data_IF_726644727554
#
_entry.id   IF_726644727554
#
_cell.length_a   1.000
_cell.length_b   1.000
_cell.length_c   1.000
_cell.angle_alpha   90.00
_cell.angle_beta   90.00
_cell.angle_gamma   90.00
#
_symmetry.space_group_name_H-M   'P 1'
#
loop_
_entity.id
_entity.type
_entity.pdbx_description
1 polymer ?
#
# COMPACT_ATOMS: atom_id res chain seq x y z
N UNK A 1 -32.08 -15.65 4.56
CA UNK A 1 -32.28 -15.86 3.03
C UNK A 1 -31.54 -14.44 2.26
N UNK A 2 -30.64 -15.12 1.96
CA UNK A 2 -30.08 -13.69 0.81
C UNK A 2 -30.63 -13.94 -0.30
N UNK A 3 -31.54 -13.00 -0.86
CA UNK A 3 -31.99 -12.64 -2.92
C UNK A 3 -30.76 -12.16 -3.17
N UNK A 4 -30.55 -13.10 -4.34
CA UNK A 4 -29.53 -12.88 -5.22
C UNK A 4 -30.20 -11.44 -5.73
N UNK A 5 -29.44 -10.43 -5.77
CA UNK A 5 -29.95 -9.55 -6.96
C UNK A 5 -29.63 -9.84 -7.89
N UNK A 6 -30.41 -9.52 -8.83
CA UNK A 6 -29.87 -10.01 -10.47
C UNK A 6 -29.44 -9.00 -11.26
N UNK A 7 -28.37 -8.99 -11.38
CA UNK A 7 -27.62 -7.85 -12.47
C UNK A 7 -28.44 -7.35 -13.50
N UNK A 8 -28.66 -6.31 -13.47
CA UNK A 8 -29.61 -5.33 -14.21
C UNK A 8 -28.99 -5.65 -15.90
N UNK A 9 -30.24 -6.12 -16.69
CA UNK A 9 -30.54 -6.95 -18.47
C UNK A 9 -29.61 -5.91 -19.04
N UNK A 10 -28.84 -5.06 -18.81
CA UNK A 10 -28.33 -4.25 -19.85
C UNK A 10 -26.71 -4.53 -19.91
N UNK A 11 -26.22 -5.64 -18.79
CA UNK A 11 -24.30 -5.45 -18.61
C UNK A 11 -24.08 -7.06 -18.96
N UNK A 12 -25.01 -7.57 -19.94
CA UNK A 12 -24.61 -8.91 -20.50
C UNK A 12 -23.74 -8.82 -21.43
N UNK A 13 -23.53 -7.61 -22.33
CA UNK A 13 -23.15 -7.72 -23.81
C UNK A 13 -22.24 -6.90 -24.09
N UNK A 14 -21.52 -6.67 -23.33
CA UNK A 14 -19.91 -5.94 -23.13
C UNK A 14 -19.02 -7.60 -23.98
N UNK A 15 -18.29 -7.45 -25.01
CA UNK A 15 -18.07 -8.54 -25.63
C UNK A 15 -16.23 -8.70 -24.45
N UNK A 16 -16.42 -9.31 -23.40
CA UNK A 16 -15.46 -10.30 -22.71
C UNK A 16 -14.68 -10.94 -23.25
N UNK A 17 -13.52 -11.41 -23.26
CA UNK A 17 -12.85 -12.50 -23.66
C UNK A 17 -13.86 -13.38 -23.02
N UNK A 18 -14.39 -14.49 -24.16
CA UNK A 18 -15.39 -15.95 -23.23
C UNK A 18 -14.94 -16.50 -22.22
N UNK A 19 -13.36 -16.24 -21.50
CA UNK A 19 -12.90 -16.87 -20.67
C UNK A 19 -13.25 -16.08 -19.03
N UNK A 20 -13.72 -14.78 -19.46
CA UNK A 20 -13.99 -14.40 -17.80
C UNK A 20 -15.18 -14.10 -17.82
N UNK A 21 -16.18 -14.37 -17.16
CA UNK A 21 -17.79 -14.04 -16.79
C UNK A 21 -17.88 -13.35 -15.34
N UNK A 22 -19.00 -12.46 -15.39
CA UNK A 22 -19.20 -11.74 -14.03
C UNK A 22 -20.36 -13.29 -13.69
N UNK A 23 -19.54 -13.57 -12.66
CA UNK A 23 -20.75 -14.68 -11.41
C UNK A 23 -21.65 -13.87 -10.47
N UNK A 24 -21.44 -13.00 -9.99
CA UNK A 24 -22.90 -11.91 -9.45
C UNK A 24 -22.18 -10.74 -8.51
N UNK A 25 -22.69 -9.76 -8.34
CA UNK A 25 -21.89 -9.17 -6.92
C UNK A 25 -22.18 -9.43 -5.60
N UNK A 26 -21.19 -9.49 -5.35
CA UNK A 26 -21.22 -10.00 -3.65
C UNK A 26 -21.29 -8.35 -2.72
N UNK A 27 -22.35 -7.70 -1.87
CA UNK A 27 -22.12 -6.56 -0.93
C UNK A 27 -21.72 -7.18 0.27
N UNK A 28 -20.80 -5.93 -0.01
CA UNK A 28 -19.43 -6.27 1.37
C UNK A 28 -20.66 -5.21 2.61
N UNK A 29 -21.49 -5.73 3.15
CA UNK A 29 -21.69 -4.86 4.32
C UNK A 29 -20.75 -4.27 5.48
N UNK A 30 -20.74 -3.55 6.23
CA UNK A 30 -20.11 -3.34 7.53
C UNK A 30 -21.08 -3.98 8.65
N UNK A 31 -20.24 -4.99 8.60
CA UNK A 31 -20.48 -5.77 10.14
C UNK A 31 -19.46 -4.88 11.12
N UNK A 32 -19.77 -4.85 12.73
CA UNK A 32 -19.53 -4.93 13.45
C UNK A 32 -17.99 -4.54 14.39
N UNK A 33 -17.38 -5.58 13.41
CA UNK A 33 -16.12 -6.31 13.26
C UNK A 33 -15.29 -6.07 12.28
N UNK A 34 -15.42 -5.46 11.04
CA UNK A 34 -14.80 -5.56 9.90
C UNK A 34 -14.95 -4.24 9.38
N UNK A 35 -13.51 -3.33 9.73
CA UNK A 35 -13.10 -1.91 8.62
C UNK A 35 -12.91 -2.53 7.52
N UNK A 36 -13.35 -1.26 6.62
CA UNK A 36 -13.05 -2.10 5.08
C UNK A 36 -11.99 -2.56 4.55
N UNK A 37 -12.21 -3.63 4.12
CA UNK A 37 -10.50 -3.91 3.38
C UNK A 37 -9.91 -2.65 2.80
N UNK A 38 -9.13 -1.81 3.54
CA UNK A 38 -8.26 -0.71 3.46
C UNK A 38 -7.12 -1.63 2.39
N UNK A 39 -7.30 -2.83 1.72
CA UNK A 39 -5.78 -3.27 0.33
C UNK A 39 -5.19 -2.35 -0.55
N UNK A 40 -4.36 -2.48 -0.61
CA UNK A 40 -3.84 -2.06 -1.74
C UNK A 40 -2.83 -2.10 -2.27
N UNK A 41 -2.13 -1.91 -3.31
CA UNK A 41 -1.49 -2.91 -3.97
C UNK A 41 -0.34 -1.24 -4.53
N UNK A 42 0.75 -1.38 -4.41
CA UNK A 42 1.86 -0.81 -4.68
C UNK A 42 2.74 -1.48 -5.82
N UNK A 43 2.33 -2.35 -6.69
CA UNK A 43 3.16 -3.22 -8.15
C UNK A 43 3.78 -4.08 -7.06
N UNK A 44 4.16 -4.37 -5.57
CA UNK A 44 5.28 -5.27 -5.39
C UNK A 44 4.73 -5.75 -3.99
N UNK A 45 3.78 -5.11 -3.35
CA UNK A 45 3.21 -5.93 -2.45
C UNK A 45 2.05 -5.36 -2.55
N UNK A 46 1.00 -6.62 -1.23
CA UNK A 46 -0.55 -6.24 -0.94
C UNK A 46 -0.25 -5.43 0.50
N UNK A 47 -1.02 -4.32 0.58
CA UNK A 47 -1.05 -3.99 2.12
C UNK A 47 -2.40 -3.80 2.11
N UNK A 48 -2.71 -3.64 3.90
CA UNK A 48 -3.64 -3.63 4.24
C UNK A 48 -3.64 -2.88 5.29
N UNK A 49 -4.67 -2.42 5.64
CA UNK A 49 -5.04 -1.68 6.93
C UNK A 49 -5.23 -2.42 8.19
N UNK A 50 -4.55 -2.44 9.29
CA UNK A 50 -4.86 -3.09 10.58
C UNK A 50 -6.31 -2.80 11.00
N UNK A 51 -6.66 -3.68 10.86
CA UNK A 51 -8.44 -3.93 11.85
C UNK A 51 -8.33 -4.21 12.93
N UNK A 52 -7.21 -4.71 13.92
CA UNK A 52 -6.94 -4.87 15.10
C UNK A 52 -5.46 -5.10 15.08
N UNK A 53 -4.86 -4.40 16.43
CA UNK A 53 -3.91 -4.43 16.51
C UNK A 53 -3.20 -5.92 16.85
N UNK A 54 -3.81 -6.52 17.70
CA UNK A 54 -3.63 -7.95 18.13
C UNK A 54 -3.28 -8.80 17.28
N UNK A 55 -3.72 -8.50 16.02
CA UNK A 55 -3.38 -9.34 14.37
C UNK A 55 -1.62 -9.02 14.06
N UNK A 56 -1.18 -8.07 14.91
CA UNK A 56 -0.17 -7.90 14.63
C UNK A 56 1.32 -8.64 15.40
N UNK A 57 2.39 -9.26 14.51
CA UNK A 57 3.06 -10.05 14.66
C UNK A 57 4.65 -9.74 14.23
N UNK A 58 5.42 -9.86 15.33
CA UNK A 58 7.19 -9.85 15.43
C UNK A 58 7.27 -10.27 13.87
N UNK A 59 8.06 -9.12 13.33
CA UNK A 59 8.68 -9.33 12.06
C UNK A 59 7.64 -8.71 10.87
N UNK A 60 6.20 -8.16 11.22
CA UNK A 60 5.89 -7.80 10.38
C UNK A 60 6.14 -6.18 10.07
N UNK A 61 5.95 -6.25 8.71
CA UNK A 61 6.31 -4.90 8.10
C UNK A 61 5.29 -4.07 7.96
N UNK A 62 5.13 -2.59 8.55
CA UNK A 62 4.31 -2.01 8.80
C UNK A 62 4.88 -0.23 7.69
N UNK A 63 3.68 0.55 7.68
CA UNK A 63 3.42 1.37 7.21
C UNK A 63 2.45 2.14 7.60
N UNK A 64 3.16 3.49 8.06
CA UNK A 64 2.06 4.77 7.86
C UNK A 64 2.01 6.05 7.40
N UNK A 65 1.25 6.91 7.04
CA UNK A 65 1.58 7.70 5.86
C UNK A 65 2.01 9.09 6.18
N UNK A 66 2.97 9.44 5.46
CA UNK A 66 3.70 10.57 6.20
C UNK A 66 3.27 11.89 6.44
N UNK A 67 2.15 11.94 6.09
CA UNK A 67 0.95 13.37 6.06
C UNK A 67 0.71 13.50 7.72
N UNK A 68 0.24 11.73 7.78
CA UNK A 68 -0.51 11.72 9.07
C UNK A 68 1.10 11.98 10.33
N UNK A 69 1.79 11.57 10.09
CA UNK A 69 2.66 12.40 11.21
C UNK A 69 2.96 13.85 10.98
N UNK A 70 2.97 14.35 9.72
CA UNK A 70 2.94 15.94 9.88
C UNK A 70 1.74 16.66 10.29
N UNK A 71 0.59 16.43 9.61
CA UNK A 71 -0.40 17.02 10.06
C UNK A 71 -0.89 16.57 11.72
N UNK A 72 -0.38 15.68 12.12
CA UNK A 72 -0.67 15.42 13.85
C UNK A 72 -0.25 16.54 14.43
N UNK A 73 1.12 16.71 13.98
CA UNK A 73 1.93 18.05 14.55
C UNK A 73 1.41 19.54 14.28
N UNK A 74 0.73 19.63 13.56
CA UNK A 74 -0.42 20.87 12.90
C UNK A 74 -1.11 20.91 13.43
N UNK A 75 -2.28 20.12 13.41
CA UNK A 75 -3.47 20.19 13.77
C UNK A 75 -4.51 19.11 14.23
N UNK A 76 -5.03 18.63 15.23
CA UNK A 76 -5.59 17.14 15.32
C UNK A 76 -7.07 16.95 14.50
N UNK A 77 -7.82 18.35 14.13
CA UNK A 77 -8.43 18.13 13.05
C UNK A 77 -7.90 17.74 11.87
N UNK A 78 -6.89 17.83 11.14
CA UNK A 78 -6.33 17.86 10.03
C UNK A 78 -5.62 16.89 9.75
N UNK A 79 -5.55 15.90 11.21
CA UNK A 79 -5.15 14.63 11.29
C UNK A 79 -6.18 13.43 11.24
N UNK A 80 -7.52 14.01 11.14
CA UNK A 80 -8.48 12.98 11.25
C UNK A 80 -8.94 13.52 10.36
N UNK A 81 -8.82 14.70 10.07
CA UNK A 81 -9.61 14.51 7.98
C UNK A 81 -8.66 13.95 7.48
N UNK A 82 -7.50 14.03 7.65
CA UNK A 82 -6.50 13.16 6.43
C UNK A 82 -6.74 11.68 7.02
N UNK A 83 -7.00 11.09 8.33
CA UNK A 83 -7.20 10.06 8.63
C UNK A 83 -8.70 9.52 7.93
N UNK A 84 -9.32 10.66 7.80
CA UNK A 84 -10.96 10.29 7.19
C UNK A 84 -10.99 10.36 5.45
N UNK A 85 -10.51 11.56 5.18
CA UNK A 85 -10.58 11.84 3.79
C UNK A 85 -9.17 10.98 2.84
N UNK A 86 -8.28 10.82 3.69
CA UNK A 86 -6.66 10.02 2.70
C UNK A 86 -6.62 8.99 3.19
N UNK A 87 -6.70 7.91 1.92
CA UNK A 87 -6.55 6.66 2.07
C UNK A 87 -5.01 6.80 1.49
N UNK A 88 -4.04 6.03 1.89
CA UNK A 88 -2.58 5.29 1.35
C UNK A 88 -2.16 6.22 -0.13
N UNK A 89 -3.39 5.93 -0.91
CA UNK A 89 -3.43 6.39 -2.39
C UNK A 89 -3.76 7.78 -2.99
N UNK A 90 -4.20 8.34 -1.44
CA UNK A 90 -4.52 9.95 -2.09
C UNK A 90 -3.27 10.75 -2.58
N UNK A 91 -2.04 10.33 -1.67
CA UNK A 91 -0.76 11.58 -2.03
C UNK A 91 0.02 10.67 -2.82
N UNK A 92 -0.07 11.83 -3.87
CA UNK A 92 1.18 11.73 -5.18
C UNK A 92 2.49 11.03 -5.31
N UNK A 93 2.71 11.11 -3.98
CA UNK A 93 4.21 10.54 -3.55
C UNK A 93 4.11 9.28 -2.97
N UNK A 94 2.76 8.77 -2.60
CA UNK A 94 2.76 7.71 -1.71
C UNK A 94 3.68 7.39 -0.70
N UNK A 95 4.06 8.94 -0.17
CA UNK A 95 5.11 8.58 1.22
C UNK A 95 5.17 7.91 2.32
N UNK A 96 5.53 6.73 2.72
CA UNK A 96 5.03 6.04 3.69
C UNK A 96 6.32 6.21 4.49
N UNK A 97 6.14 6.35 6.32
CA UNK A 97 7.16 5.58 7.00
C UNK A 97 6.96 4.48 7.16
N UNK A 98 8.17 3.38 6.78
CA UNK A 98 8.67 2.24 7.04
C UNK A 98 8.91 2.08 8.23
N UNK A 99 8.64 0.61 9.13
CA UNK A 99 8.82 0.31 9.99
C UNK A 99 9.03 -1.05 10.35
N UNK A 100 9.62 -2.21 10.85
CA UNK A 100 9.47 -3.19 11.36
C UNK A 100 8.89 -3.33 12.62
N UNK A 101 8.03 -4.22 12.59
CA UNK A 101 7.40 -4.77 14.61
C UNK A 101 8.42 -5.58 15.13
N UNK A 102 8.92 -5.14 16.11
CA UNK A 102 10.18 -5.64 16.78
C UNK A 102 9.46 -6.50 18.01
N UNK A 103 8.24 -6.56 18.72
CA UNK A 103 7.71 -7.21 19.67
C UNK A 103 6.24 -7.48 18.86
N UNK A 104 5.71 -8.40 19.21
CA UNK A 104 4.20 -8.91 19.09
C UNK A 104 2.92 -8.19 19.90
N UNK A 105 1.93 -7.49 19.14
CA UNK A 105 0.89 -7.63 20.36
C UNK A 105 0.40 -8.12 21.02
N UNK A 106 0.40 -8.56 22.19
CA UNK A 106 -0.58 -9.25 23.01
C UNK A 106 -1.63 -8.73 23.74
N UNK A 107 -1.86 -7.69 24.00
CA UNK A 107 -2.71 -7.32 24.59
C UNK A 107 -2.84 -5.63 24.22
N UNK A 108 -3.87 -4.68 24.34
CA UNK A 108 -3.55 -2.93 24.36
C UNK A 108 -4.66 -1.97 25.64
N UNK A 109 -3.80 -1.21 26.11
CA UNK A 109 -4.27 -0.88 27.40
C UNK A 109 -4.40 0.58 26.98
N UNK A 110 -4.78 1.24 27.98
CA UNK A 110 -5.09 2.97 27.64
C UNK A 110 -3.53 3.62 27.20
N UNK A 111 -2.34 3.24 27.67
CA UNK A 111 -1.32 3.72 27.59
C UNK A 111 -0.88 2.90 25.77
N UNK A 112 -1.37 2.38 25.15
CA UNK A 112 -1.06 1.48 23.89
C UNK A 112 -1.03 -0.14 23.81
N UNK A 113 -0.65 -0.47 22.66
CA UNK A 113 -0.48 -1.83 22.55
C UNK A 113 0.79 -2.46 23.46
N UNK A 114 0.98 -3.37 24.56
CA UNK A 114 1.62 -4.00 25.37
C UNK A 114 1.29 -5.57 24.63
N UNK A 115 3.06 -6.24 25.06
CA UNK A 115 3.74 -7.32 24.74
C UNK A 115 2.89 -8.31 25.96
N UNK A 116 3.42 -9.56 25.76
CA UNK A 116 2.90 -10.67 26.67
C UNK A 116 3.10 -10.48 28.39
N UNK A 117 4.86 -9.60 28.12
CA UNK A 117 5.24 -9.47 29.39
C UNK A 117 4.77 -8.09 30.02
N UNK A 118 3.28 -7.68 29.23
CA UNK A 118 2.99 -6.20 29.56
C UNK A 118 4.27 -4.86 29.39
N UNK A 119 4.91 -5.36 28.60
CA UNK A 119 5.82 -3.57 27.89
C UNK A 119 5.66 -3.36 26.79
N UNK A 120 5.45 -1.94 26.85
CA UNK A 120 5.16 -1.15 25.63
C UNK A 120 5.89 -2.07 24.23
N UNK A 121 5.19 -2.34 23.17
CA UNK A 121 5.58 -2.81 22.11
C UNK A 121 6.39 -1.84 21.08
N UNK A 122 7.61 -2.46 20.93
CA UNK A 122 8.77 -1.45 20.19
C UNK A 122 8.71 -1.52 18.39
N UNK A 123 9.19 -0.95 17.66
CA UNK A 123 9.28 -0.86 16.06
C UNK A 123 10.37 -0.42 16.22
N UNK A 124 11.09 -1.01 15.06
CA UNK A 124 12.59 -0.30 14.84
C UNK A 124 12.64 0.19 12.95
N UNK A 125 13.21 1.53 13.31
CA UNK A 125 12.92 1.97 12.31
C UNK A 125 13.98 3.08 11.89
N UNK A 126 14.35 3.98 10.88
CA UNK A 126 15.03 5.13 10.76
C UNK A 126 14.24 6.26 10.80
N UNK A 127 14.44 6.90 12.21
CA UNK A 127 14.14 8.42 12.31
C UNK A 127 15.43 9.23 12.71
N UNK A 128 15.43 10.07 11.84
CA UNK A 128 15.35 11.74 11.63
C UNK A 128 14.17 12.06 10.97
N UNK A 129 12.92 12.01 11.77
CA UNK A 129 11.25 11.77 10.46
C UNK A 129 11.33 13.05 9.83
N UNK A 130 11.55 12.83 8.72
CA UNK A 130 10.43 14.15 8.10
C UNK A 130 9.55 15.53 9.21
N UNK A 131 8.69 14.66 9.99
CA UNK A 131 8.09 15.40 11.14
C UNK A 131 9.40 16.13 12.08
N UNK A 132 10.32 15.75 12.31
CA UNK A 132 11.42 16.96 13.03
C UNK A 132 11.94 17.73 11.67
N UNK A 133 12.43 16.87 10.38
CA UNK A 133 12.62 17.93 9.10
C UNK A 133 11.85 19.21 9.23
N UNK A 134 10.69 18.90 9.37
CA UNK A 134 9.20 19.71 9.27
C UNK A 134 9.19 20.55 10.94
N UNK A 135 9.13 19.84 11.88
CA UNK A 135 9.73 20.93 12.86
C UNK A 135 10.26 21.58 12.67
N UNK A 136 11.97 21.92 12.26
CA UNK A 136 12.84 22.52 11.53
C UNK A 136 12.81 23.45 10.51
N UNK A 137 11.43 22.95 9.69
CA UNK A 137 11.29 24.21 8.87
C UNK A 137 10.12 25.08 8.91
N UNK A 138 9.22 24.37 10.24
CA UNK A 138 8.18 25.38 10.65
C UNK A 138 8.73 26.47 11.49
N UNK A 139 10.26 26.10 12.30
CA UNK A 139 11.39 26.60 13.16
C UNK A 139 11.46 27.61 12.44
N UNK A 140 12.58 27.35 11.09
CA UNK A 140 13.31 28.19 10.63
C UNK A 140 12.86 28.96 8.58
N UNK A 141 11.20 28.55 8.78
CA UNK A 141 10.92 28.94 8.01
C UNK A 141 10.68 28.70 6.38
N UNK A 142 10.72 29.37 5.46
CA UNK A 142 10.71 28.35 4.39
C UNK A 142 12.36 29.05 3.43
N UNK A 143 12.97 30.06 3.52
CA UNK A 143 14.17 29.59 3.30
C UNK A 143 15.34 28.59 4.41
N UNK A 144 14.62 28.25 5.32
CA UNK A 144 15.38 27.29 6.28
C UNK A 144 14.42 26.18 5.96
N UNK A 145 13.43 25.90 4.82
CA UNK A 145 12.93 24.60 4.02
C UNK A 145 14.04 23.93 3.40
N UNK A 146 14.30 24.81 2.27
CA UNK A 146 15.35 24.44 1.47
C UNK A 146 16.89 23.62 1.76
N UNK A 147 17.75 24.52 2.44
CA UNK A 147 18.59 24.17 4.01
C UNK A 147 18.13 23.15 4.17
N UNK A 148 17.37 22.90 5.08
CA UNK A 148 16.55 21.48 6.02
C UNK A 148 16.21 20.11 4.54
N UNK A 149 15.62 20.53 4.23
CA UNK A 149 15.70 19.33 3.02
C UNK A 149 16.84 18.84 2.56
N UNK A 150 17.81 19.87 2.00
CA UNK A 150 19.21 19.48 2.13
C UNK A 150 19.85 18.60 2.71
N UNK A 151 19.41 18.79 3.96
CA UNK A 151 20.05 19.03 5.39
C UNK A 151 19.20 17.01 5.51
N UNK A 152 18.11 16.92 5.33
CA UNK A 152 17.53 15.46 5.55
C UNK A 152 17.81 14.86 4.44
N UNK A 153 18.63 15.46 3.60
CA UNK A 153 18.81 14.33 2.36
C UNK A 153 20.30 13.97 2.37
N UNK A 154 21.15 15.30 2.99
CA UNK A 154 22.73 14.58 3.52
C UNK A 154 23.00 14.11 4.90
N UNK A 155 22.06 14.61 5.64
CA UNK A 155 22.09 13.83 7.10
C UNK A 155 21.16 12.49 7.16
N UNK A 156 22.21 11.72 7.30
CA UNK A 156 21.18 9.83 6.90
C UNK A 156 20.35 10.02 8.45
N UNK A 157 19.14 9.74 8.43
CA UNK A 157 18.05 9.53 9.33
C UNK A 157 18.99 8.18 10.73
N UNK A 158 19.05 8.16 11.87
CA UNK A 158 19.63 7.44 12.38
C UNK A 158 18.27 5.96 12.86
N UNK A 159 18.91 4.90 12.79
CA UNK A 159 18.45 3.86 12.90
C UNK A 159 18.00 4.18 14.69
N UNK A 160 16.91 3.56 15.11
CA UNK A 160 16.51 3.75 16.60
C UNK A 160 15.18 2.39 16.56
N UNK A 161 14.40 2.83 17.75
CA UNK A 161 13.56 1.72 18.28
C UNK A 161 12.99 2.35 19.22
N UNK A 162 11.94 3.49 18.49
CA UNK A 162 10.64 3.72 19.10
C UNK A 162 9.39 2.63 19.45
N UNK A 163 8.77 3.53 20.24
CA UNK A 163 7.73 2.48 20.87
C UNK A 163 6.56 2.77 19.47
N UNK A 164 5.49 1.84 19.66
CA UNK A 164 4.42 1.72 18.50
C UNK A 164 3.36 2.98 18.76
N UNK A 165 2.96 3.25 20.02
CA UNK A 165 2.10 3.69 20.12
C UNK A 165 2.21 5.27 20.12
N UNK A 166 3.64 5.61 19.36
CA UNK A 166 4.15 6.96 19.05
C UNK A 166 3.35 7.19 17.58
N UNK A 167 3.45 6.30 16.51
CA UNK A 167 2.44 6.16 15.16
C UNK A 167 0.97 6.38 15.48
N UNK A 168 0.65 5.72 16.98
CA UNK A 168 -0.90 5.52 16.48
C UNK A 168 -1.92 7.02 16.84
N UNK A 169 -2.89 7.13 15.65
CA UNK A 169 -3.63 8.69 15.90
C UNK A 169 -4.60 8.98 17.00
N UNK A 170 -4.76 7.58 17.35
CA UNK A 170 -6.43 7.82 18.28
C UNK A 170 -5.86 6.87 19.76
N UNK A 171 -4.55 6.41 20.29
CA UNK A 171 -5.00 6.29 21.26
C UNK A 171 -5.22 7.14 22.70
N UNK A 172 -4.78 8.33 22.49
CA UNK A 172 -4.85 9.23 23.52
C UNK A 172 -5.68 9.86 23.75
N UNK A 173 -7.20 9.94 22.75
CA UNK A 173 -8.42 11.21 22.54
C UNK A 173 -9.42 11.11 22.55
N UNK A 174 -9.73 9.68 22.12
CA UNK A 174 -11.30 9.38 21.81
C UNK A 174 -12.25 8.21 22.06
N UNK A 175 -11.94 7.40 22.82
CA UNK A 175 -12.64 5.93 23.27
C UNK A 175 -12.42 5.87 24.42
N UNK A 176 -13.78 5.85 25.44
CA UNK A 176 -13.20 5.37 26.46
C UNK A 176 -13.25 3.78 27.03
N UNK A 177 -13.35 3.23 25.50
CA UNK A 177 -12.70 1.66 25.80
C UNK A 177 -11.54 1.71 24.56
N UNK A 178 -10.55 0.79 25.32
CA UNK A 178 -9.47 0.73 24.42
C UNK A 178 -9.82 -0.28 22.87
N UNK A 179 -9.85 0.35 22.05
CA UNK A 179 -10.39 0.06 20.66
C UNK A 179 -9.06 -0.45 19.93
N UNK A 180 -9.20 -2.15 19.35
CA UNK A 180 -7.74 -2.61 19.02
C UNK A 180 -8.07 -2.32 17.31
N UNK A 181 -8.73 -1.60 16.64
CA UNK A 181 -8.96 -0.78 15.64
C UNK A 181 -8.04 0.26 15.48
N UNK A 182 -6.95 0.74 14.67
CA UNK A 182 -5.72 1.48 14.43
C UNK A 182 -6.16 2.07 13.10
N UNK A 183 -6.83 2.58 12.52
CA UNK A 183 -7.21 3.72 11.42
C UNK A 183 -5.97 4.65 10.98
N UNK A 184 -5.23 4.02 9.46
CA UNK A 184 -4.07 4.39 9.17
C UNK A 184 -2.85 3.89 9.75
N UNK A 185 -3.06 2.74 10.60
CA UNK A 185 -1.66 1.64 10.54
C UNK A 185 -1.89 0.73 9.13
N UNK A 186 -0.98 0.94 8.41
CA UNK A 186 -1.08 -0.55 7.36
C UNK A 186 0.02 -1.50 7.81
N UNK A 187 0.03 -2.72 6.45
CA UNK A 187 0.55 -3.96 7.05
C UNK A 187 1.05 -4.49 5.49
N UNK A 188 2.45 -4.80 5.98
CA UNK A 188 2.35 -5.95 4.34
C UNK A 188 1.86 -6.71 4.84
N UNK A 189 0.79 -7.62 3.78
CA UNK A 189 0.39 -8.91 3.82
C UNK A 189 1.32 -9.74 2.79
N UNK A 190 1.83 -10.43 4.07
CA UNK A 190 2.80 -12.22 3.48
C UNK A 190 2.73 -12.88 4.55
N UNK A 191 2.40 -14.01 3.69
CA UNK A 191 2.74 -14.90 4.64
C UNK A 191 4.49 -15.68 5.04
N UNK A 192 5.11 -15.15 5.71
CA UNK A 192 5.90 -15.16 6.56
C UNK A 192 5.63 -16.37 7.76
N UNK A 193 6.83 -17.34 7.91
CA UNK A 193 7.07 -18.18 8.73
C UNK A 193 7.22 -17.75 10.16
N UNK A 194 7.81 -18.30 11.61
CA UNK A 194 8.19 -17.49 12.62
C UNK A 194 9.54 -17.21 12.69
N UNK A 195 10.51 -18.15 11.78
CA UNK A 195 11.55 -18.09 11.24
C UNK A 195 12.18 -16.96 10.38
N UNK A 196 11.50 -16.64 9.29
CA UNK A 196 11.68 -15.36 8.58
C UNK A 196 11.29 -14.42 9.11
N UNK A 197 10.28 -14.24 10.31
CA UNK A 197 9.94 -13.07 10.98
C UNK A 197 10.80 -12.82 12.33
N UNK A 198 11.77 -13.79 12.53
CA UNK A 198 12.77 -13.54 13.32
C UNK A 198 14.10 -13.13 12.75
N UNK A 199 14.55 -13.51 11.89
CA UNK A 199 15.56 -13.21 10.95
C UNK A 199 15.45 -12.30 10.40
N UNK A 200 14.21 -11.65 10.05
CA UNK A 200 13.72 -10.19 9.65
C UNK A 200 13.41 -9.02 10.90
N UNK A 201 13.11 -9.45 12.34
CA UNK A 201 14.08 -8.30 13.50
C UNK A 201 15.29 -8.53 13.40
N UNK A 202 16.24 -9.75 13.54
CA UNK A 202 17.20 -9.91 13.46
C UNK A 202 18.54 -9.33 12.53
N UNK A 203 17.61 -8.94 11.61
CA UNK A 203 18.38 -7.78 10.05
C UNK A 203 18.01 -6.60 10.57
N UNK A 204 16.84 -6.31 10.99
CA UNK A 204 16.26 -4.73 11.77
C UNK A 204 17.28 -4.59 12.33
N UNK A 205 17.85 -5.01 13.86
CA UNK A 205 18.56 -4.85 14.81
C UNK A 205 20.23 -4.53 14.32
N UNK A 206 20.55 -5.16 13.45
CA UNK A 206 21.66 -5.59 12.68
C UNK A 206 22.10 -4.18 11.69
N UNK A 207 21.02 -4.03 11.34
CA UNK A 207 21.08 -2.03 10.60
C UNK A 207 21.18 -1.07 11.78
N UNK A 208 20.46 -1.31 13.18
CA UNK A 208 20.94 -0.21 14.26
C UNK A 208 22.41 -0.30 14.50
N UNK A 209 23.16 -1.53 14.77
CA UNK A 209 24.00 -1.55 15.26
C UNK A 209 25.32 -0.88 14.10
N UNK A 210 25.01 -1.40 13.02
CA UNK A 210 25.63 -1.00 11.64
C UNK A 210 25.92 0.32 11.85
N UNK A 211 24.28 1.46 12.24
CA UNK A 211 24.06 2.60 12.08
C UNK A 211 25.11 3.67 12.93
N UNK A 212 25.49 2.53 13.76
CA UNK A 212 27.12 3.28 14.88
C UNK A 212 28.08 3.49 14.11
N UNK A 213 28.54 3.02 13.01
CA UNK A 213 29.70 3.11 12.65
C UNK A 213 30.22 4.23 11.39
N UNK A 214 31.02 4.52 11.36
CA UNK A 214 31.56 5.48 10.61
C UNK A 214 31.29 4.77 8.84
N UNK A 215 30.11 5.79 8.35
CA UNK A 215 29.70 5.07 7.56
C UNK A 215 28.78 4.34 7.05
N UNK A 216 28.05 3.71 8.19
CA UNK A 216 27.14 3.38 7.71
C UNK A 216 25.06 3.34 7.74
N UNK A 217 25.40 5.27 8.00
CA UNK A 217 24.25 5.58 7.88
C UNK A 217 23.08 5.37 7.04
N UNK A 218 21.80 5.67 6.85
CA UNK A 218 20.40 5.90 6.38
C UNK A 218 20.86 5.86 4.94
N UNK A 219 20.88 4.80 3.39
CA UNK A 219 20.58 4.98 2.31
C UNK A 219 19.45 4.75 1.79
N UNK A 220 18.69 6.04 1.30
CA UNK A 220 17.10 5.98 0.95
C UNK A 220 16.81 4.74 -0.04
N UNK A 221 18.02 4.78 -0.63
CA UNK A 221 17.52 4.11 -2.35
C UNK A 221 18.18 2.50 -1.83
N UNK A 222 19.15 2.53 -1.01
CA UNK A 222 20.11 0.54 -0.64
C UNK A 222 19.75 0.10 0.63
N UNK A 223 19.53 1.57 1.91
CA UNK A 223 19.28 0.76 3.07
C UNK A 223 18.16 1.60 3.57
N UNK A 224 16.96 1.02 3.85
CA UNK A 224 15.95 1.84 4.52
C UNK A 224 14.89 0.31 4.95
N UNK A 225 14.24 0.75 5.56
CA UNK A 225 13.14 -0.17 7.03
C UNK A 225 12.65 -1.66 5.27
N UNK A 226 12.50 -0.69 4.57
CA UNK A 226 11.75 -1.49 3.29
C UNK A 226 12.62 -2.83 2.76
N UNK A 227 14.06 -1.82 2.72
CA UNK A 227 14.80 -3.35 2.36
C UNK A 227 14.89 -4.50 3.06
N UNK A 228 15.02 -3.94 4.71
CA UNK A 228 15.28 -5.05 5.38
C UNK A 228 14.11 -6.19 5.34
N UNK A 229 12.68 -5.44 5.36
CA UNK A 229 11.53 -6.15 4.77
C UNK A 229 11.78 -7.08 3.92
N UNK A 230 12.35 -6.62 2.67
CA UNK A 230 12.26 -7.26 1.47
C UNK A 230 13.39 -8.32 1.27
N UNK A 231 14.68 -7.91 1.91
CA UNK A 231 16.30 -8.69 1.44
C UNK A 231 15.79 -10.10 2.27
N UNK A 232 14.56 -10.61 3.28
CA UNK A 232 14.58 -11.93 3.99
C UNK A 232 13.26 -12.36 3.63
N UNK A 233 12.05 -11.66 2.75
CA UNK A 233 11.02 -11.92 1.96
C UNK A 233 11.04 -12.96 1.08
N UNK A 234 10.37 -13.98 0.44
CA UNK A 234 10.44 -15.29 -0.40
C UNK A 234 10.71 -14.86 -1.56
N UNK A 235 11.05 -13.45 -2.19
CA UNK A 235 11.43 -13.09 -3.30
C UNK A 235 12.91 -12.70 -3.27
N UNK A 236 13.55 -12.48 -2.04
CA UNK A 236 14.74 -12.20 -2.05
C UNK A 236 15.31 -10.75 -2.50
N UNK A 237 14.54 -10.33 -2.67
CA UNK A 237 14.89 -8.46 -3.86
C UNK A 237 15.21 -7.95 -2.77
N UNK A 238 16.65 -7.53 -3.00
CA UNK A 238 17.82 -6.45 -2.57
C UNK A 238 17.00 -4.68 -3.01
N UNK A 239 16.22 -4.84 -3.77
CA UNK A 239 15.79 -3.32 -4.17
C UNK A 239 14.24 -3.17 -3.61
N UNK A 240 14.39 -2.17 -2.63
CA UNK A 240 12.85 -1.69 -2.05
C UNK A 240 11.87 -1.43 -3.30
N UNK A 241 10.53 -1.93 -3.21
CA UNK A 241 9.51 -1.72 -4.33
C UNK A 241 9.88 0.27 -4.88
N UNK A 242 9.87 1.09 -3.67
CA UNK A 242 9.74 2.67 -3.43
C UNK A 242 10.96 2.90 -4.37
N UNK A 243 11.89 2.19 -4.77
CA UNK A 243 13.33 2.89 -5.57
C UNK A 243 12.69 2.71 -7.25
N UNK A 244 12.55 1.43 -7.67
CA UNK A 244 12.22 1.74 -8.77
C UNK A 244 11.26 1.83 -9.47
N UNK A 245 10.35 2.25 -8.41
CA UNK A 245 8.96 3.58 -8.76
C UNK A 245 9.50 5.04 -8.64
N UNK A 246 10.07 5.37 -7.47
CA UNK A 246 10.98 6.79 -7.82
C UNK A 246 11.46 6.83 -9.18
N UNK A 247 12.55 5.80 -9.60
CA UNK A 247 13.39 6.09 -11.29
C UNK A 247 12.63 6.02 -12.28
N UNK A 248 11.60 5.01 -11.99
CA UNK A 248 10.64 5.36 -13.49
C UNK A 248 9.36 6.85 -13.53
N UNK A 249 9.61 7.57 -12.17
CA UNK A 249 8.85 8.85 -12.00
C UNK A 249 10.28 9.67 -12.95
N UNK A 250 11.51 9.79 -12.20
CA UNK A 250 12.58 10.44 -12.61
C UNK A 250 12.92 10.32 -14.12
N UNK A 251 12.85 9.00 -14.43
CA UNK A 251 12.62 8.44 -16.25
C UNK A 251 11.87 9.35 -17.07
N UNK A 252 10.68 9.58 -16.52
CA UNK A 252 9.28 9.93 -17.65
C UNK A 252 9.93 11.27 -16.98
N UNK A 253 9.60 12.34 -16.06
CA UNK A 253 10.60 13.37 -16.05
C UNK A 253 11.44 13.69 -16.71
N UNK A 254 12.45 13.30 -16.99
CA UNK A 254 13.59 13.42 -17.75
C UNK A 254 12.80 13.38 -19.16
N UNK A 255 11.98 12.41 -19.82
CA UNK A 255 11.71 12.63 -21.15
C UNK A 255 10.67 13.86 -21.23
N UNK A 256 9.78 13.78 -19.90
CA UNK A 256 8.86 15.22 -19.99
C UNK A 256 9.52 16.45 -20.34
N UNK A 257 10.94 16.82 -20.13
CA UNK A 257 11.79 17.91 -20.16
C UNK A 257 11.44 18.32 -21.83
N UNK A 258 11.70 17.30 -22.83
CA UNK A 258 11.54 17.47 -24.05
C UNK A 258 10.68 18.01 -24.45
N UNK A 259 9.44 17.05 -24.38
CA UNK A 259 8.09 18.23 -24.41
C UNK A 259 7.92 19.69 -23.54
N UNK A 260 8.53 19.69 -22.44
CA UNK A 260 8.35 21.26 -21.67
C UNK A 260 8.87 21.93 -22.82
N UNK A 261 10.18 22.09 -23.48
CA UNK A 261 10.60 22.42 -24.47
C UNK A 261 9.98 22.54 -25.85
N UNK A 262 9.19 21.75 -25.90
CA UNK A 262 8.21 21.89 -27.04
C UNK A 262 7.12 23.18 -26.58
N UNK A 263 6.24 23.22 -25.23
CA UNK A 263 5.40 24.00 -25.15
C UNK A 263 6.32 26.11 -24.98
N UNK A 264 7.45 25.22 -24.49
CA UNK A 264 8.28 26.86 -24.80
C UNK A 264 8.68 27.24 -26.39
N UNK A 265 8.98 26.56 -27.74
CA UNK A 265 8.98 26.91 -28.20
C UNK A 265 7.32 27.66 -28.82
N UNK A 266 6.40 26.65 -28.32
CA UNK A 266 4.88 27.28 -28.76
C UNK A 266 4.80 28.58 -28.69
N UNK A 267 5.67 29.69 -27.71
CA UNK A 267 5.56 30.49 -27.28
C UNK A 267 6.43 31.61 -27.95
N UNK A 268 7.23 30.84 -29.05
CA UNK A 268 8.19 32.10 -29.23
C UNK A 268 7.91 31.81 -31.38
N UNK A 269 7.74 30.61 -31.47
CA UNK A 269 6.93 30.61 -33.14
C UNK A 269 5.78 31.51 -33.42
N UNK A 270 5.78 32.44 -34.59
CA UNK A 270 4.71 33.13 -34.81
C UNK A 270 3.50 32.53 -35.21
N UNK A 271 2.40 33.13 -34.39
CA UNK A 271 1.35 32.45 -34.53
C UNK A 271 0.25 31.60 -35.97
N UNK A 272 1.04 32.76 -37.08
CA UNK A 272 0.89 32.92 -38.37
C UNK A 272 1.40 30.96 -38.55
N UNK A 273 2.51 30.26 -38.34
CA UNK A 273 3.18 29.62 -38.65
C UNK A 273 1.93 28.16 -38.57
N UNK A 274 1.06 27.55 -38.71
CA UNK A 274 0.48 26.76 -38.22
C UNK A 274 1.13 25.44 -38.19
N UNK A 275 2.00 24.84 -39.81
CA UNK A 275 2.52 23.83 -39.91
C UNK A 275 3.89 23.48 -38.46
N UNK A 276 4.12 24.78 -38.03
CA UNK A 276 5.76 24.39 -37.28
C UNK A 276 4.93 24.35 -35.63
N UNK A 277 3.58 24.55 -35.54
CA UNK A 277 2.86 24.68 -33.92
C UNK A 277 2.50 23.09 -33.82
N UNK A 278 1.86 22.72 -35.56
CA UNK A 278 1.53 21.36 -35.70
C UNK A 278 2.87 20.35 -35.23
N UNK A 279 3.38 20.55 -35.59
CA UNK A 279 5.07 19.70 -35.19
C UNK A 279 5.46 20.17 -33.95
N UNK A 280 5.24 21.25 -33.80
CA UNK A 280 6.16 21.36 -32.09
C UNK A 280 4.88 20.38 -31.10
N UNK A 281 3.44 20.63 -31.32
CA UNK A 281 2.52 20.28 -30.62
C UNK A 281 2.08 18.62 -30.66
N UNK A 282 2.91 18.12 -31.81
CA UNK A 282 3.20 16.66 -32.17
C UNK A 282 4.18 15.80 -31.46
N UNK A 283 5.38 16.71 -31.30
CA UNK A 283 6.50 16.73 -30.50
C UNK A 283 6.23 16.60 -29.12
N UNK A 284 5.83 17.87 -28.59
CA UNK A 284 4.78 17.63 -26.95
C UNK A 284 4.07 15.97 -26.64
N UNK A 285 3.37 16.05 -27.24
CA UNK A 285 2.29 15.14 -27.31
C UNK A 285 3.40 13.34 -27.43
N UNK A 286 4.35 13.19 -28.24
CA UNK A 286 5.39 12.24 -27.95
C UNK A 286 6.06 12.06 -26.79
N UNK A 287 6.31 13.35 -26.12
CA UNK A 287 7.75 13.15 -25.36
C UNK A 287 6.97 13.62 -23.23
N UNK A 288 5.35 13.99 -23.86
CA UNK A 288 4.79 14.36 -22.56
C UNK A 288 3.17 13.48 -22.28
N UNK A 289 2.79 13.17 -23.19
CA UNK A 289 1.16 12.45 -23.69
C UNK A 289 1.83 11.23 -23.85
N UNK A 290 2.29 10.74 -24.62
CA UNK A 290 2.23 9.09 -24.83
C UNK A 290 3.10 8.60 -23.43
N UNK A 291 4.17 9.23 -23.19
CA UNK A 291 5.04 8.37 -21.92
C UNK A 291 3.78 8.29 -20.62
N UNK A 292 2.81 9.36 -20.17
CA UNK A 292 1.97 9.26 -19.29
C UNK A 292 0.93 8.05 -19.43
N UNK A 293 0.20 8.03 -20.70
CA UNK A 293 -0.57 7.11 -21.03
C UNK A 293 0.33 5.35 -20.74
N UNK A 294 1.47 5.53 -21.32
CA UNK A 294 2.26 4.29 -21.21
C UNK A 294 2.28 3.88 -19.58
N UNK A 295 3.08 4.57 -19.02
CA UNK A 295 3.42 4.54 -17.66
C UNK A 295 1.63 4.00 -16.77
N UNK A 296 0.41 4.30 -17.12
CA UNK A 296 -0.55 4.07 -16.37
C UNK A 296 -0.60 2.82 -17.03
N UNK A 297 -1.09 2.22 -18.32
CA UNK A 297 -1.34 0.87 -18.88
C UNK A 297 -0.04 -0.22 -17.76
N UNK A 298 1.20 0.55 -18.61
CA UNK A 298 2.08 -1.03 -17.89
C UNK A 298 2.17 -0.79 -16.15
N UNK A 299 1.47 -0.03 -15.27
CA UNK A 299 0.88 -0.19 -14.17
C UNK A 299 0.25 -1.06 -13.85
N UNK A 300 -0.86 -1.03 -14.92
CA UNK A 300 -1.79 -1.97 -14.96
C UNK A 300 -1.72 -3.09 -14.92
N UNK A 301 -1.06 -3.30 -16.07
CA UNK A 301 -0.48 -4.68 -16.43
C UNK A 301 0.21 -5.30 -15.46
N UNK A 302 1.76 -4.69 -14.91
CA UNK A 302 2.21 -5.37 -14.02
C UNK A 302 1.40 -5.51 -12.30
N UNK A 303 0.65 -4.49 -12.04
CA UNK A 303 -0.47 -4.88 -10.76
C UNK A 303 -1.15 -6.12 -11.23
N UNK A 304 -1.93 -6.59 -12.72
CA UNK A 304 -3.02 -7.65 -13.23
C UNK A 304 -2.40 -8.76 -12.62
N UNK A 305 -0.47 -8.92 -13.78
CA UNK A 305 0.44 -9.77 -12.98
C UNK A 305 0.66 -10.26 -11.59
N UNK A 306 0.87 -9.47 -10.90
CA UNK A 306 1.46 -9.19 -9.76
C UNK A 306 0.28 -9.88 -8.94
N UNK A 307 -1.03 -9.47 -8.78
CA UNK A 307 -2.20 -9.73 -8.09
C UNK A 307 -2.16 -11.58 -8.73
N UNK A 308 -2.80 -11.65 -9.56
CA UNK A 308 -2.91 -13.07 -10.17
C UNK A 308 -1.95 -13.93 -9.69
N UNK A 309 -0.41 -13.33 -9.56
CA UNK A 309 0.94 -14.13 -9.43
C UNK A 309 0.50 -14.69 -7.58
N UNK A 310 -0.11 -14.14 -7.17
CA UNK A 310 -0.78 -13.28 -5.45
C UNK A 310 -1.93 -14.14 -4.96
N UNK A 311 -3.07 -14.38 -5.84
CA UNK A 311 -3.60 -14.75 -6.18
C UNK A 311 -4.12 -15.91 -4.17
N UNK A 312 -3.62 -16.94 -4.31
CA UNK A 312 -3.73 -17.90 -2.98
C UNK A 312 -3.04 -17.02 -1.85
N UNK A 313 -2.22 -16.14 -1.87
CA UNK A 313 -2.24 -15.17 -0.44
C UNK A 313 -3.40 -14.34 0.00
N UNK A 314 -4.03 -14.01 -0.84
CA UNK A 314 -5.62 -13.20 -0.42
C UNK A 314 -6.77 -14.15 -0.35
N UNK A 315 -7.58 -13.51 -0.21
CA UNK A 315 -9.33 -14.11 -0.28
C UNK A 315 -9.58 -13.64 -1.30
N UNK A 316 -10.05 -14.17 -2.03
CA UNK A 316 -10.42 -14.64 -3.31
C UNK A 316 -11.53 -12.95 -3.52
N UNK A 317 -12.35 -12.61 -2.56
CA UNK A 317 -12.79 -11.43 -2.53
C UNK A 317 -12.00 -10.07 -2.57
N UNK A 318 -11.05 -10.13 -2.00
CA UNK A 318 -10.25 -9.36 -1.47
C UNK A 318 -9.23 -9.49 -3.06
N UNK A 319 -9.10 -10.52 -3.80
CA UNK A 319 -8.44 -10.05 -4.78
C UNK A 319 -9.16 -9.72 -6.03
N UNK A 320 -10.50 -10.32 -6.45
CA UNK A 320 -11.65 -9.32 -6.95
C UNK A 320 -11.91 -7.62 -6.66
N UNK A 321 -11.81 -7.11 -5.46
CA UNK A 321 -11.86 -5.94 -5.11
C UNK A 321 -11.05 -5.42 -5.78
N UNK A 322 -9.66 -5.42 -5.46
CA UNK A 322 -8.07 -4.75 -6.04
C UNK A 322 -8.43 -4.98 -7.75
N UNK A 323 -8.20 -5.96 -8.13
CA UNK A 323 -8.86 -6.07 -9.60
C UNK A 323 -9.44 -4.74 -10.69
N UNK A 324 -10.75 -5.04 -9.56
CA UNK A 324 -11.72 -4.07 -9.75
C UNK A 324 -11.36 -2.45 -9.56
N UNK A 325 -11.24 -2.34 -9.08
CA UNK A 325 -10.52 -0.68 -8.06
C UNK A 325 -9.48 -0.15 -8.81
N UNK A 326 -8.08 -1.08 -9.27
CA UNK A 326 -7.05 -0.92 -9.61
C UNK A 326 -7.23 -0.32 -11.48
N UNK A 327 -8.12 -1.42 -12.12
CA UNK A 327 -8.65 -1.31 -13.14
C UNK A 327 -9.23 -0.13 -13.37
N UNK A 328 -10.20 0.24 -12.43
CA UNK A 328 -11.04 1.60 -12.11
C UNK A 328 -10.09 2.57 -12.57
N UNK A 329 -9.52 2.67 -11.07
CA UNK A 329 -8.00 3.71 -11.33
C UNK A 329 -7.42 3.85 -12.68
N UNK A 330 -6.81 3.23 -12.97
CA UNK A 330 -6.47 2.83 -14.08
C UNK A 330 -7.22 3.88 -15.33
N UNK A 331 -8.44 3.13 -15.83
CA UNK A 331 -8.96 3.59 -16.41
C UNK A 331 -8.90 5.42 -16.22
N UNK A 332 -9.80 5.92 -14.80
CA UNK A 332 -9.92 7.49 -15.16
C UNK A 332 -9.01 8.29 -14.32
N UNK A 333 -7.58 7.58 -14.18
CA UNK A 333 -6.70 8.34 -13.98
C UNK A 333 -5.69 8.69 -15.46
N UNK A 334 -6.17 7.74 -16.19
CA UNK A 334 -5.35 7.71 -17.44
C UNK A 334 -5.94 8.40 -18.23
N UNK A 335 -7.84 8.98 -18.44
CA UNK A 335 -8.52 9.86 -18.88
C UNK A 335 -8.48 11.10 -18.40
N UNK A 336 -8.51 11.19 -17.25
CA UNK A 336 -8.39 12.51 -16.47
C UNK A 336 -6.58 13.29 -16.52
N UNK A 337 -5.30 12.22 -16.51
CA UNK A 337 -4.21 12.92 -16.67
C UNK A 337 -3.90 12.91 -18.23
N UNK A 338 -4.71 12.24 -19.38
CA UNK A 338 -4.39 12.68 -20.50
C UNK A 338 -4.93 13.62 -21.17
N UNK A 339 -6.12 14.01 -20.38
CA UNK A 339 -7.11 15.18 -20.27
C UNK A 339 -6.27 16.59 -19.81
N UNK A 340 -5.73 16.22 -19.35
CA UNK A 340 -4.90 17.52 -18.39
C UNK A 340 -3.87 17.95 -19.04
N UNK A 341 -3.22 16.74 -19.34
CA UNK A 341 -1.68 16.94 -20.34
C UNK A 341 -1.87 17.03 -21.36
N UNK A 342 -2.89 16.62 -22.52
CA UNK A 342 -3.24 17.23 -24.17
C UNK A 342 -3.24 18.46 -23.79
N UNK A 343 -4.20 19.35 -23.37
CA UNK A 343 -4.78 20.21 -23.26
C UNK A 343 -3.25 21.80 -23.41
N UNK A 344 -2.39 21.05 -22.67
CA UNK A 344 -1.31 21.95 -22.57
C UNK A 344 -0.82 22.53 -23.59
N UNK A 345 -0.47 22.82 -25.07
CA UNK A 345 -0.34 23.03 -26.20
C UNK A 345 -1.22 24.20 -26.52
N UNK A 346 -2.50 24.16 -26.59
CA UNK A 346 -3.73 24.45 -26.77
C UNK A 346 -3.65 25.41 -25.45
N UNK A 347 -3.65 25.33 -24.05
CA UNK A 347 -3.44 26.69 -23.50
C UNK A 347 -2.56 27.57 -23.66
N UNK A 348 -0.66 27.20 -23.63
CA UNK A 348 0.03 28.09 -24.10
C UNK A 348 0.14 28.85 -25.25
N UNK A 349 -0.73 28.08 -26.39
CA UNK A 349 -1.23 28.90 -27.93
C UNK A 349 -1.98 29.89 -27.32
N UNK A 350 -2.98 30.08 -27.02
CA UNK A 350 -4.60 30.61 -26.61
C UNK A 350 -3.85 31.53 -25.28
N UNK A 351 -3.05 31.08 -24.45
CA UNK A 351 -2.99 32.24 -23.12
C UNK A 351 -1.59 32.83 -22.88
N UNK A 352 -0.83 31.71 -23.55
CA UNK A 352 0.68 32.40 -23.48
C UNK A 352 1.16 32.19 -21.92
N UNK A 353 0.15 30.79 -21.05
CA UNK A 353 0.56 30.74 -19.34
C UNK A 353 1.55 28.98 -19.61
N UNK A 354 2.82 29.74 -20.02
CA UNK A 354 3.46 28.77 -20.06
C UNK A 354 3.98 28.07 -19.16
N UNK A 355 4.62 28.72 -18.02
CA UNK A 355 4.51 27.75 -16.98
C UNK A 355 3.25 27.13 -15.94
N UNK A 356 2.09 27.80 -16.13
CA UNK A 356 0.99 26.75 -15.40
C UNK A 356 0.95 25.33 -16.55
N UNK A 357 1.52 25.42 -17.40
CA UNK A 357 1.21 24.14 -18.63
C UNK A 357 2.47 23.71 -18.34
N UNK A 358 3.47 24.02 -17.97
CA UNK A 358 4.93 23.03 -17.36
C UNK A 358 4.51 22.46 -16.09
N UNK A 359 3.71 22.95 -14.98
CA UNK A 359 3.10 22.24 -13.88
C UNK A 359 2.38 21.22 -13.72
N UNK A 360 1.46 21.56 -15.43
CA UNK A 360 0.40 20.82 -15.05
C UNK A 360 0.88 19.25 -15.91
N UNK A 361 1.65 19.76 -17.07
CA UNK A 361 2.59 18.85 -17.51
C UNK A 361 3.58 17.65 -16.67
N UNK A 362 4.13 18.13 -15.86
CA UNK A 362 4.65 17.34 -14.64
C UNK A 362 4.00 16.64 -13.77
N UNK A 363 2.78 17.24 -12.85
CA UNK A 363 1.92 16.59 -12.58
C UNK A 363 0.47 15.88 -12.38
N UNK A 364 0.36 16.29 -13.48
CA UNK A 364 -0.74 15.97 -13.97
C UNK A 364 -1.55 14.45 -13.77
N UNK A 365 -0.52 13.72 -13.96
CA UNK A 365 -0.35 12.33 -13.55
C UNK A 365 -0.69 12.04 -11.89
N UNK A 366 0.24 13.03 -11.11
CA UNK A 366 0.11 12.88 -10.19
C UNK A 366 -1.29 13.36 -9.52
N UNK A 367 -1.69 14.70 -9.87
CA UNK A 367 -2.67 15.24 -9.49
C UNK A 367 -4.26 14.77 -9.67
N UNK A 368 -4.11 13.38 -11.00
CA UNK A 368 -4.57 12.90 -11.77
C UNK A 368 -5.46 11.43 -10.38
N UNK A 369 -3.99 11.11 -9.77
CA UNK A 369 -4.36 9.85 -8.99
C UNK A 369 -4.69 10.53 -7.33
N UNK A 370 -4.62 11.24 -7.32
CA UNK A 370 -4.94 12.23 -5.49
C UNK A 370 -6.18 12.11 -5.95
N UNK A 371 -7.06 12.71 -6.91
CA UNK A 371 -8.55 13.16 -7.22
C UNK A 371 -9.40 11.46 -7.19
N UNK A 372 -8.78 11.14 -8.06
CA UNK A 372 -9.43 9.38 -7.89
C UNK A 372 -9.50 8.68 -6.63
N UNK A 373 -8.51 9.05 -5.59
CA UNK A 373 -8.08 8.32 -4.98
C UNK A 373 -8.99 8.56 -3.65
N UNK A 374 -9.07 9.93 -3.47
CA UNK A 374 -10.16 10.93 -2.45
C UNK A 374 -11.48 10.46 -3.32
N UNK A 375 -11.98 10.47 -4.24
CA UNK A 375 -13.35 10.37 -4.70
C UNK A 375 -13.57 8.84 -4.39
N UNK A 376 -13.06 7.70 -4.69
CA UNK A 376 -12.99 6.65 -4.27
C UNK A 376 -12.75 6.29 -3.49
N UNK A 377 -12.44 7.28 -2.15
CA UNK A 377 -12.37 6.44 -0.77
C UNK A 377 -13.78 7.21 0.07
N UNK A 378 -13.88 8.60 -0.25
CA UNK A 378 -15.04 9.08 -0.13
C UNK A 378 -16.32 8.32 -0.55
N UNK A 379 -16.61 7.87 -1.43
CA UNK A 379 -17.66 6.69 -2.20
C UNK A 379 -17.63 5.46 -1.22
N UNK A 380 -16.38 4.99 -1.43
CA UNK A 380 -16.17 3.73 -0.47
C UNK A 380 -17.30 3.65 0.59
N UNK A 381 -16.65 4.76 1.67
CA UNK A 381 -16.66 5.10 2.79
C UNK A 381 -18.34 5.27 3.04
N UNK A 382 -19.04 6.29 2.06
CA UNK A 382 -20.57 6.40 2.14
C UNK A 382 -21.55 4.98 1.54
N UNK A 383 -21.25 4.64 0.93
CA UNK A 383 -21.53 3.08 0.48
C UNK A 383 -21.33 2.20 1.32
N UNK A 384 -20.46 2.19 1.66
CA UNK A 384 -20.77 1.64 3.06
C UNK A 384 -21.75 2.29 4.69
N UNK A 385 -21.63 2.98 4.91
CA UNK A 385 -22.14 3.99 5.64
C UNK A 385 -23.83 3.56 5.38
N UNK A 386 -24.09 3.45 4.08
CA UNK A 386 -25.28 3.24 3.69
C UNK A 386 -25.79 1.78 3.35
N UNK A 387 -25.36 1.21 2.53
CA UNK A 387 -25.77 -0.52 1.64
C UNK A 387 -25.00 -1.15 1.40
N UNK A 388 -23.25 -0.73 1.44
CA UNK A 388 -22.71 -1.61 1.67
C UNK A 388 -21.66 -1.27 0.20
N UNK A 389 -20.52 -2.14 -0.09
CA UNK A 389 -19.46 -2.10 -1.03
C UNK A 389 -19.96 -2.98 -2.19
N UNK A 390 -20.35 -2.64 -3.10
CA UNK A 390 -20.51 -4.06 -4.22
C UNK A 390 -18.97 -4.75 -5.16
N UNK A 391 -18.92 -6.07 -4.59
CA UNK A 391 -17.85 -6.88 -5.24
C UNK A 391 -18.09 -7.31 -6.49
N UNK A 392 -17.84 -7.36 -7.32
CA UNK A 392 -18.02 -7.97 -8.70
C UNK A 392 -16.80 -9.13 -9.03
N UNK A 393 -17.50 -10.04 -8.94
CA UNK A 393 -17.27 -11.67 -8.63
C UNK A 393 -16.87 -12.38 -10.32
N UNK A 394 -15.67 -12.62 -10.27
CA UNK A 394 -15.75 -13.31 -11.95
C UNK A 394 -15.50 -14.27 -12.09
N UNK A 395 -15.43 -15.08 -12.94
CA UNK A 395 -15.11 -16.68 -12.95
C UNK A 395 -14.06 -16.47 -13.90
N UNK A 396 -12.96 -17.22 -13.59
CA UNK A 396 -11.51 -17.09 -14.75
C UNK A 396 -11.81 -18.58 -15.31
N UNK A 397 -12.49 -19.09 -16.45
CA UNK A 397 -12.26 -20.59 -17.08
C UNK A 397 -10.82 -21.12 -16.93
N UNK A 398 -9.98 -20.21 -17.00
CA UNK A 398 -8.38 -20.63 -17.64
C UNK A 398 -7.86 -20.91 -16.03
N UNK A 399 -8.29 -20.79 -14.99
CA UNK A 399 -7.55 -21.69 -13.65
C UNK A 399 -7.70 -22.72 -13.53
N UNK A 400 -7.32 -23.63 -14.10
CA UNK A 400 -6.78 -25.36 -13.82
C UNK A 400 -7.42 -26.02 -12.52
N UNK A 401 -7.19 -24.72 -11.49
CA UNK A 401 -7.31 -25.60 -10.07
C UNK A 401 -9.04 -25.54 -9.33
N UNK A 402 -9.44 -25.44 -10.83
CA UNK A 402 -10.84 -26.31 -10.66
C UNK A 402 -11.60 -25.86 -9.42
N UNK A 403 -11.35 -25.00 -8.38
CA UNK A 403 -11.51 -25.07 -6.78
C UNK A 403 -13.66 -24.22 -7.38
N UNK A 404 -14.46 -24.63 -8.06
CA UNK A 404 -15.40 -24.15 -8.32
C UNK A 404 -16.26 -23.70 -7.12
N UNK A 405 -16.35 -22.76 -6.99
CA UNK A 405 -16.91 -21.38 -5.97
C UNK A 405 -17.88 -21.75 -5.17
N UNK A 406 -18.62 -22.93 -5.29
CA UNK A 406 -19.61 -23.34 -4.63
C UNK A 406 -19.79 -24.20 -3.51
N UNK A 407 -18.71 -25.36 -2.99
CA UNK A 407 -18.52 -26.49 -2.45
C UNK A 407 -19.11 -26.39 -0.90
N UNK A 408 -18.15 -24.81 -0.51
CA UNK A 408 -18.40 -24.86 0.98
C UNK A 408 -19.10 -23.89 2.22
N UNK A 409 -19.59 -23.11 1.01
CA UNK A 409 -20.66 -22.24 1.63
C UNK A 409 -22.11 -22.64 1.97
N UNK A 410 -22.55 -23.64 1.90
CA UNK A 410 -23.70 -24.14 1.75
C UNK A 410 -23.91 -25.06 2.86
N UNK A 411 -22.69 -26.49 2.45
CA UNK A 411 -22.95 -27.62 3.52
C UNK A 411 -22.65 -27.30 5.08
N UNK A 412 -21.73 -26.49 5.56
CA UNK A 412 -21.31 -25.59 7.09
C UNK A 412 -22.45 -25.40 7.26
N UNK A 413 -23.53 -24.34 7.26
CA UNK A 413 -25.00 -24.28 7.70
C UNK A 413 -26.17 -25.11 7.91
N UNK A 414 -26.01 -26.50 7.41
CA UNK A 414 -26.96 -27.16 8.16
C UNK A 414 -26.56 -28.59 8.78
N UNK A 415 -25.18 -28.35 9.11
CA UNK A 415 -25.13 -29.57 10.13
C UNK A 415 -24.94 -28.96 11.79
N UNK A 416 -25.59 -28.27 12.21
CA UNK A 416 -26.08 -28.06 14.14
C UNK A 416 -27.53 -29.26 13.59
N UNK A 417 -27.73 -30.35 13.85
CA UNK A 417 -28.60 -31.11 14.33
C UNK A 417 -27.95 -31.64 16.09
N UNK A 418 -28.63 -31.45 16.61
CA UNK A 418 -28.60 -31.63 18.44
C UNK A 418 -27.90 -33.11 18.55
N UNK A 419 -27.64 -32.93 19.88
CA UNK A 419 -26.39 -34.23 20.38
C UNK A 419 -27.28 -34.78 21.02
N UNK A 420 -26.77 -36.59 20.35
CA UNK A 420 -27.72 -37.73 21.11
C UNK A 420 -26.38 -38.35 22.00
N UNK A 421 -27.09 -38.25 23.75
CA UNK A 421 -26.57 -39.45 24.37
C UNK A 421 -26.32 -40.51 24.31
N UNK A 422 -25.24 -40.78 24.27
CA UNK A 422 -24.87 -42.36 24.69
C UNK A 422 -23.95 -42.96 25.81
N UNK A 423 -23.85 -42.76 26.87
CA UNK A 423 -23.00 -43.31 28.18
C UNK A 423 -22.44 -44.80 27.18
N UNK A 424 -21.09 -45.92 27.28
CA UNK A 424 -20.50 -46.20 28.47
C UNK A 424 -19.33 -46.42 27.73
N UNK A 425 -18.33 -47.14 28.82
CA UNK A 425 -17.33 -47.85 29.57
C UNK A 425 -16.17 -47.97 28.26
N UNK A 426 -15.27 -47.03 29.36
CA UNK A 426 -13.43 -47.57 29.67
C UNK A 426 -13.74 -49.04 30.02
N UNK A 427 -12.87 -49.70 29.53
CA UNK A 427 -11.68 -50.18 30.78
C UNK A 427 -10.10 -50.32 30.13
N UNK A 428 -9.35 -50.18 30.49
CA UNK A 428 -7.87 -50.63 30.54
C UNK A 428 -6.58 -50.94 29.91
N UNK A 429 -5.55 -50.85 30.54
CA UNK A 429 -4.51 -51.30 30.55
C UNK A 429 -3.36 -51.10 28.69
N UNK A 430 -2.39 -50.95 29.46
CA UNK A 430 -0.81 -51.67 29.92
C UNK A 430 0.24 -50.05 29.39
N UNK A 431 0.89 -49.95 30.51
CA UNK A 431 2.22 -49.49 30.07
C UNK A 431 3.25 -50.08 29.75
N UNK A 432 4.21 -49.84 29.04
CA UNK A 432 5.21 -50.16 28.84
C UNK A 432 6.59 -49.26 28.15
N UNK A 433 7.63 -48.95 28.86
CA UNK A 433 8.60 -48.13 28.52
C UNK A 433 9.22 -48.88 27.26
N UNK A 434 10.31 -47.60 26.57
CA UNK A 434 11.59 -47.76 26.31
C UNK A 434 12.48 -46.58 25.59
N UNK A 435 13.24 -46.47 26.88
CA UNK A 435 14.66 -45.62 26.24
C UNK A 435 14.98 -45.36 25.09
N UNK A 436 15.66 -43.64 25.39
CA UNK A 436 16.81 -43.30 24.78
C UNK A 436 17.41 -43.74 23.25
N UNK A 437 17.94 -42.88 22.37
CA UNK A 437 19.14 -42.55 22.48
C UNK A 437 18.99 -41.25 21.66
N UNK A 438 20.25 -40.22 21.76
CA UNK A 438 20.24 -38.94 21.36
C UNK A 438 21.47 -39.45 20.39
N UNK A 439 21.57 -39.00 19.24
CA UNK A 439 22.67 -38.84 18.57
C UNK A 439 23.15 -37.36 17.96
N UNK A 440 23.70 -36.66 18.93
CA UNK A 440 24.80 -35.41 18.32
C UNK A 440 25.23 -35.53 17.11
N UNK A 441 25.25 -35.05 16.39
CA UNK A 441 26.55 -35.17 14.97
C UNK A 441 27.20 -33.46 14.90
N UNK A 442 29.12 -34.04 14.74
CA UNK A 442 29.85 -32.59 14.82
C UNK A 442 29.75 -32.25 13.76
N UNK A 443 30.18 -30.82 13.70
CA UNK A 443 30.05 -29.49 12.68
C UNK A 443 31.14 -30.13 12.01
N UNK A 444 31.38 -30.15 10.77
CA UNK A 444 32.50 -30.43 9.92
C UNK A 444 32.79 -28.36 9.32
N UNK A 445 34.60 -29.00 9.38
CA UNK A 445 35.26 -27.37 9.54
C UNK A 445 35.39 -27.48 7.93
N UNK A 446 35.16 -26.25 7.35
CA UNK A 446 35.98 -26.24 5.94
C UNK A 446 37.10 -25.31 6.31
N UNK A 447 37.99 -25.49 5.43
CA UNK A 447 39.66 -25.19 5.46
C UNK A 447 39.34 -23.68 4.69
N UNK A 448 40.15 -23.30 5.13
CA UNK A 448 40.84 -21.45 4.49
C UNK A 448 40.45 -21.41 2.92
#
# INVERSE_FOLDING_TARGET
>A
MVRCVTVAPGLRDVPLDDSVRILGVQWLKRSHTQSLPSMYVDGYTIIREVADLHSLRKGDHCLVGLPHAVFRTLSPTLDMINAYATSWEAYPVASFHHFVLLDAVASVSSDGPLTEDGRPVRIAEYSDTIVNGWRRVIADGWRGCWRNWCLLVAQPAKFHTPLLKEYLPHFHRASPTPTSSCPGLLVVVRNLSDEQRRETCDAAMALLEKDGEPGGGYRFFTSNCEHVAFMLSTTRRWISPQVPHMLWILFRWAIQLVGLFCLYLLTIVPSQCERAHFVIATGYHLFATVPVSLQVQVELVRLSVYLSSRREEIDVRDYHFLVLKETLRACLVLALAIGLVCMMPRLVWTTGRLRLACLISLSGLGFANLVFNLCFQLCTRALLATCGVPILIFDDHRDPSGRTFYRSATTRSQQIILPSNSTQKNPHVDHSHFRRRSRVSPPRKRRV
#
